data_IF_472210904203
#
_entry.id   IF_472210904203
#
_cell.length_a   1.000
_cell.length_b   1.000
_cell.length_c   1.000
_cell.angle_alpha   90.00
_cell.angle_beta   90.00
_cell.angle_gamma   90.00
#
_symmetry.space_group_name_H-M   'P 1'
#
loop_
_entity.id
_entity.type
_entity.pdbx_description
1 polymer ?
#
# COMPACT_ATOMS: atom_id res chain seq x y z
N UNK A 1 -2.62 27.18 3.30
CA UNK A 1 -2.71 27.23 1.98
C UNK A 1 -1.37 27.02 1.21
N UNK A 2 -0.60 28.43 1.24
CA UNK A 2 0.79 28.49 1.04
C UNK A 2 1.76 27.51 0.97
N UNK A 3 1.79 26.39 2.31
CA UNK A 3 2.96 25.65 2.20
C UNK A 3 2.16 24.71 1.66
N UNK A 4 0.64 24.56 1.75
CA UNK A 4 0.80 22.65 0.66
C UNK A 4 1.09 23.11 -0.66
N UNK A 5 0.82 24.46 -1.23
CA UNK A 5 0.87 24.85 -2.61
C UNK A 5 2.28 24.53 -2.82
N UNK A 6 3.22 25.07 -2.04
CA UNK A 6 4.55 24.61 -2.08
C UNK A 6 5.01 23.25 -2.46
N UNK A 7 4.82 22.68 -0.93
CA UNK A 7 4.63 21.18 -1.12
C UNK A 7 4.40 20.86 -2.45
N UNK A 8 3.09 20.48 -2.90
CA UNK A 8 2.82 20.22 -4.03
C UNK A 8 3.54 20.42 -5.06
N UNK A 9 4.61 21.77 -5.55
CA UNK A 9 4.89 22.25 -6.05
C UNK A 9 6.44 21.58 -6.01
N UNK A 10 6.82 21.05 -4.97
CA UNK A 10 7.84 20.65 -5.09
C UNK A 10 7.71 19.20 -5.18
N UNK A 11 6.81 18.46 -4.93
CA UNK A 11 6.65 17.18 -5.17
C UNK A 11 6.52 17.00 -6.80
N UNK A 12 5.88 17.79 -7.62
CA UNK A 12 5.74 17.56 -9.05
C UNK A 12 7.30 17.86 -9.38
N UNK A 13 8.48 18.81 -8.94
CA UNK A 13 9.31 18.97 -9.29
C UNK A 13 10.00 18.00 -9.44
N UNK A 14 10.35 16.93 -7.93
CA UNK A 14 10.91 15.94 -7.91
C UNK A 14 10.58 14.76 -8.67
N UNK A 15 9.41 14.51 -8.76
CA UNK A 15 9.11 13.39 -9.38
C UNK A 15 9.44 13.55 -11.11
N UNK A 16 9.65 14.56 -11.59
CA UNK A 16 9.67 15.66 -13.41
C UNK A 16 11.18 15.23 -13.23
N UNK A 17 12.06 15.25 -12.36
CA UNK A 17 13.21 15.17 -12.28
C UNK A 17 14.11 13.99 -11.99
N UNK A 18 13.21 12.79 -11.24
CA UNK A 18 12.91 11.75 -11.52
C UNK A 18 12.89 11.11 -12.68
N UNK A 19 11.89 11.35 -13.17
CA UNK A 19 11.09 10.64 -14.43
C UNK A 19 12.11 11.20 -15.29
N UNK A 20 12.79 12.49 -15.35
CA UNK A 20 13.47 12.88 -16.31
C UNK A 20 15.06 11.94 -16.45
N UNK A 21 15.91 11.58 -15.30
CA UNK A 21 16.74 10.50 -15.14
C UNK A 21 16.27 9.20 -15.67
N UNK A 22 15.27 8.45 -15.96
CA UNK A 22 14.49 7.59 -16.29
C UNK A 22 14.33 7.49 -17.85
N UNK A 23 14.57 8.89 -18.77
CA UNK A 23 14.34 9.14 -19.60
C UNK A 23 15.04 7.29 -20.92
N UNK A 24 14.34 6.62 -21.54
CA UNK A 24 14.76 6.19 -22.63
C UNK A 24 16.11 6.79 -22.65
N UNK A 25 16.56 7.47 -23.35
CA UNK A 25 18.12 8.26 -23.49
C UNK A 25 18.93 7.89 -22.41
N UNK A 26 18.89 8.52 -21.05
CA UNK A 26 19.49 8.60 -20.30
C UNK A 26 19.41 7.09 -19.39
N UNK A 27 18.87 6.18 -19.61
CA UNK A 27 18.75 4.83 -19.55
C UNK A 27 19.57 3.70 -20.49
N UNK A 28 19.45 4.10 -21.63
CA UNK A 28 20.66 3.95 -22.65
C UNK A 28 22.21 4.28 -22.29
N UNK A 29 22.23 5.53 -22.10
CA UNK A 29 23.33 5.77 -21.69
C UNK A 29 23.94 5.52 -20.22
N UNK A 30 23.40 4.98 -19.18
CA UNK A 30 24.01 4.20 -18.19
C UNK A 30 23.99 2.55 -18.26
N UNK A 31 23.20 2.07 -19.16
CA UNK A 31 23.26 0.73 -19.52
C UNK A 31 24.64 0.78 -20.47
N UNK A 32 25.09 1.50 -21.35
CA UNK A 32 26.45 1.17 -22.07
C UNK A 32 27.40 1.69 -21.08
N UNK A 33 27.45 2.77 -20.55
CA UNK A 33 28.77 3.14 -19.71
C UNK A 33 28.58 1.98 -18.39
N UNK A 34 27.85 1.19 -18.11
CA UNK A 34 28.32 0.48 -17.72
C UNK A 34 28.43 -0.93 -17.89
N UNK A 35 28.41 -1.64 -19.39
CA UNK A 35 28.99 -2.66 -19.98
C UNK A 35 30.00 -2.07 -20.35
N UNK A 36 30.39 -1.15 -20.85
CA UNK A 36 31.87 -0.45 -21.71
C UNK A 36 33.00 -0.17 -20.12
N UNK A 37 32.29 0.00 -19.01
CA UNK A 37 33.35 -0.18 -17.87
C UNK A 37 33.68 -1.57 -18.12
N UNK A 38 32.83 -2.13 -17.64
CA UNK A 38 33.38 -4.26 -17.40
C UNK A 38 34.57 -4.40 -18.81
N UNK A 39 33.98 -3.88 -19.99
CA UNK A 39 34.87 -4.56 -21.20
C UNK A 39 35.77 -3.84 -21.14
N UNK A 40 36.23 -2.87 -20.74
CA UNK A 40 37.40 -2.10 -20.31
C UNK A 40 38.39 -2.84 -19.22
N UNK A 41 37.48 -3.19 -17.51
CA UNK A 41 38.72 -4.03 -17.48
C UNK A 41 38.84 -5.06 -17.34
N UNK A 42 38.12 -6.04 -18.04
CA UNK A 42 38.30 -7.45 -18.98
C UNK A 42 39.56 -6.84 -19.66
N UNK A 43 39.42 -6.22 -20.69
CA UNK A 43 40.62 -6.05 -21.50
C UNK A 43 42.03 -5.48 -20.53
N UNK A 44 41.51 -4.69 -19.96
CA UNK A 44 42.96 -4.92 -18.58
C UNK A 44 43.75 -6.13 -18.18
N UNK A 45 42.25 -7.20 -17.42
CA UNK A 45 43.15 -8.52 -17.17
C UNK A 45 43.71 -9.35 -18.44
N UNK A 46 42.96 -9.41 -19.44
CA UNK A 46 43.67 -9.95 -20.90
C UNK A 46 45.05 -9.44 -20.89
N UNK A 47 45.71 -8.36 -20.76
CA UNK A 47 46.76 -7.76 -20.91
C UNK A 47 47.87 -8.22 -19.81
N UNK A 48 47.15 -8.69 -19.13
CA UNK A 48 47.81 -9.03 -18.05
C UNK A 48 48.39 -10.54 -17.81
N UNK A 49 50.03 -10.20 -18.76
CA UNK A 49 50.46 -11.48 -18.99
C UNK A 49 50.41 -12.19 -17.34
N UNK A 50 51.36 -11.82 -16.55
CA UNK A 50 50.87 -12.78 -15.27
C UNK A 50 49.70 -13.44 -14.46
N UNK A 51 48.74 -12.68 -14.70
CA UNK A 51 47.58 -13.04 -14.58
C UNK A 51 46.40 -14.12 -15.40
N UNK A 52 47.31 -13.81 -17.07
CA UNK A 52 46.41 -14.91 -17.97
C UNK A 52 47.21 -16.41 -17.64
N UNK A 53 48.74 -16.11 -17.18
CA UNK A 53 49.47 -17.51 -17.33
C UNK A 53 49.25 -17.93 -16.17
N UNK A 54 49.02 -17.65 -14.77
CA UNK A 54 48.14 -18.43 -13.93
C UNK A 54 46.91 -18.98 -14.37
N UNK A 55 45.77 -18.12 -15.31
CA UNK A 55 44.64 -19.25 -15.59
C UNK A 55 44.89 -20.18 -16.73
N UNK A 56 46.04 -19.91 -17.17
CA UNK A 56 46.55 -21.50 -18.25
C UNK A 56 47.20 -22.64 -17.37
N UNK A 57 47.90 -21.94 -16.67
CA UNK A 57 48.48 -23.35 -15.65
C UNK A 57 47.83 -23.51 -14.47
N UNK A 58 46.54 -23.15 -14.18
CA UNK A 58 45.54 -23.85 -13.40
C UNK A 58 46.50 -23.29 -11.69
N UNK A 59 47.36 -22.11 -11.85
CA UNK A 59 47.78 -22.10 -10.21
C UNK A 59 47.67 -20.49 -9.93
N UNK A 60 46.94 -20.64 -9.14
CA UNK A 60 46.74 -19.10 -8.53
C UNK A 60 47.14 -19.15 -7.79
N UNK A 61 47.44 -17.80 -7.38
CA UNK A 61 47.92 -16.71 -6.06
C UNK A 61 46.25 -16.51 -5.51
N UNK A 62 46.12 -16.84 -3.83
CA UNK A 62 44.70 -16.29 -3.24
C UNK A 62 44.51 -15.07 -3.78
N UNK A 63 45.26 -13.65 -4.10
CA UNK A 63 44.96 -12.63 -4.03
C UNK A 63 44.44 -12.68 -5.42
N UNK A 64 44.86 -12.95 -6.59
CA UNK A 64 44.69 -13.40 -7.52
C UNK A 64 43.17 -13.69 -8.33
N UNK A 65 43.27 -14.79 -7.31
CA UNK A 65 41.79 -15.32 -7.11
C UNK A 65 40.52 -14.62 -6.75
N UNK A 66 40.71 -14.21 -5.34
CA UNK A 66 39.97 -13.00 -4.41
C UNK A 66 39.50 -12.39 -5.87
N UNK A 67 40.67 -11.63 -6.40
CA UNK A 67 39.93 -10.26 -6.91
C UNK A 67 39.27 -10.48 -8.07
N UNK A 68 39.48 -11.93 -8.91
CA UNK A 68 38.62 -12.29 -10.20
C UNK A 68 37.32 -12.76 -9.63
N UNK A 69 36.90 -13.29 -8.41
CA UNK A 69 36.04 -13.82 -8.01
C UNK A 69 35.10 -12.59 -7.34
N UNK A 70 35.30 -11.41 -7.20
CA UNK A 70 34.61 -9.93 -6.66
C UNK A 70 34.65 -9.48 -7.82
N UNK A 71 34.47 -9.94 -9.58
CA UNK A 71 34.24 -9.28 -10.11
C UNK A 71 32.79 -9.13 -10.47
N UNK A 72 32.36 -8.18 -11.23
CA UNK A 72 30.71 -7.81 -11.23
C UNK A 72 30.31 -8.33 -12.96
N UNK A 73 30.91 -9.44 -12.86
CA UNK A 73 31.39 -10.09 -14.34
C UNK A 73 31.62 -11.63 -14.45
N UNK A 74 31.29 -12.36 -15.27
CA UNK A 74 32.06 -13.96 -15.33
C UNK A 74 32.78 -13.88 -16.55
N UNK A 75 34.14 -14.94 -15.94
CA UNK A 75 35.04 -14.66 -17.03
C UNK A 75 35.30 -16.38 -17.20
N UNK A 76 35.88 -17.06 -18.51
CA UNK A 76 35.69 -18.11 -18.68
C UNK A 76 36.62 -18.26 -19.60
N UNK A 77 37.81 -19.22 -19.09
CA UNK A 77 38.75 -19.47 -20.12
C UNK A 77 39.21 -21.04 -20.81
N UNK A 78 39.49 -20.84 -21.63
CA UNK A 78 39.21 -22.48 -22.93
C UNK A 78 40.57 -22.73 -23.27
N UNK A 79 40.72 -24.03 -23.27
CA UNK A 79 42.10 -24.75 -23.83
C UNK A 79 41.34 -24.89 -25.34
N UNK A 80 41.76 -24.45 -26.35
CA UNK A 80 41.90 -25.66 -27.87
C UNK A 80 43.10 -26.71 -27.95
N UNK A 81 42.69 -27.71 -27.69
CA UNK A 81 43.69 -28.90 -28.45
C UNK A 81 43.36 -28.72 -29.71
N UNK A 82 44.55 -29.96 -30.35
CA UNK A 82 44.67 -30.12 -31.71
C UNK A 82 43.74 -30.68 -32.38
N UNK A 83 42.82 -30.91 -31.70
CA UNK A 83 41.21 -31.66 -32.49
C UNK A 83 40.13 -30.62 -32.64
N UNK A 84 40.46 -29.51 -31.77
CA UNK A 84 39.42 -28.72 -31.73
C UNK A 84 38.02 -28.65 -30.65
N UNK A 85 38.79 -29.64 -29.54
CA UNK A 85 37.83 -29.80 -29.14
C UNK A 85 37.99 -28.36 -27.14
N UNK A 86 37.35 -28.12 -26.95
CA UNK A 86 37.28 -26.77 -25.95
C UNK A 86 37.49 -27.62 -24.62
N UNK A 87 38.50 -27.00 -23.55
CA UNK A 87 38.58 -27.67 -22.21
C UNK A 87 38.22 -26.55 -21.71
N UNK A 88 37.50 -26.28 -20.32
CA UNK A 88 37.54 -25.29 -19.54
C UNK A 88 39.06 -25.19 -18.53
N UNK A 89 39.38 -24.23 -18.66
CA UNK A 89 40.55 -23.78 -17.32
C UNK A 89 40.63 -23.02 -16.37
N UNK A 90 39.69 -22.25 -16.54
CA UNK A 90 39.41 -21.01 -15.25
C UNK A 90 37.41 -20.53 -15.13
N UNK A 91 37.34 -20.76 -14.51
CA UNK A 91 35.63 -19.94 -14.58
C UNK A 91 35.43 -19.34 -13.10
N UNK A 92 34.90 -18.25 -13.05
CA UNK A 92 34.70 -17.37 -11.63
C UNK A 92 33.20 -17.42 -11.02
N UNK A 93 32.70 -18.21 -11.63
CA UNK A 93 31.13 -18.80 -11.63
C UNK A 93 30.84 -20.02 -11.87
N UNK A 94 29.83 -20.35 -10.75
CA UNK A 94 29.34 -22.01 -11.40
C UNK A 94 27.53 -21.54 -11.86
N UNK A 95 27.44 -20.23 -11.70
CA UNK A 95 25.66 -19.96 -12.27
C UNK A 95 25.22 -19.69 -13.38
N UNK A 96 26.33 -19.97 -14.55
CA UNK A 96 25.79 -19.76 -15.83
C UNK A 96 26.63 -20.11 -16.27
N UNK A 97 27.32 -20.82 -17.51
CA UNK A 97 28.27 -20.92 -18.80
C UNK A 97 27.68 -20.89 -19.93
N UNK A 98 28.80 -19.85 -20.80
CA UNK A 98 28.56 -20.08 -22.07
C UNK A 98 28.07 -21.09 -22.80
N UNK A 99 27.02 -20.62 -23.94
CA UNK A 99 26.96 -21.85 -24.62
C UNK A 99 27.73 -21.74 -26.23
N UNK A 100 27.97 -23.19 -26.81
CA UNK A 100 28.62 -23.45 -28.06
C UNK A 100 28.21 -21.86 -29.03
N UNK A 101 27.54 -21.07 -29.14
CA UNK A 101 27.22 -19.99 -29.83
C UNK A 101 28.83 -18.80 -29.62
N UNK A 102 28.32 -18.95 -28.11
CA UNK A 102 29.62 -17.78 -27.52
C UNK A 102 31.05 -18.17 -27.82
N UNK A 103 31.25 -19.58 -27.60
CA UNK A 103 32.08 -20.04 -27.51
C UNK A 103 32.87 -20.11 -28.81
N UNK A 104 32.28 -20.36 -29.90
CA UNK A 104 32.82 -20.72 -31.24
C UNK A 104 33.04 -19.31 -32.39
N UNK A 105 31.99 -18.32 -31.76
CA UNK A 105 31.72 -16.78 -32.32
C UNK A 105 32.85 -16.55 -32.86
N UNK A 106 33.18 -16.02 -34.01
CA UNK A 106 33.51 -15.31 -34.50
C UNK A 106 34.26 -14.07 -34.40
N UNK A 107 32.99 -13.20 -34.04
CA UNK A 107 32.79 -11.94 -33.34
C UNK A 107 33.72 -11.96 -32.00
N UNK A 108 34.45 -10.68 -32.08
CA UNK A 108 34.97 -10.62 -29.83
C UNK A 108 33.75 -9.71 -29.14
N UNK A 109 32.25 -9.59 -29.68
CA UNK A 109 31.46 -9.04 -28.48
C UNK A 109 30.40 -9.22 -29.28
N UNK A 110 29.78 -9.50 -28.36
CA UNK A 110 28.02 -9.74 -28.73
C UNK A 110 26.77 -9.72 -27.62
N UNK A 111 25.55 -10.24 -27.85
CA UNK A 111 24.81 -10.42 -26.96
C UNK A 111 24.03 -11.77 -26.90
N UNK A 112 23.81 -12.20 -25.83
CA UNK A 112 23.21 -13.74 -25.37
C UNK A 112 21.82 -13.60 -24.54
N UNK A 113 21.16 -14.35 -24.61
CA UNK A 113 20.44 -14.85 -23.71
C UNK A 113 20.58 -16.16 -23.07
N UNK A 114 21.00 -16.60 -21.88
CA UNK A 114 20.81 -17.72 -21.21
C UNK A 114 19.87 -17.82 -20.06
N UNK A 115 19.89 -18.82 -19.42
CA UNK A 115 18.79 -19.80 -18.45
C UNK A 115 18.80 -18.80 -17.68
N UNK A 116 19.46 -18.31 -16.87
CA UNK A 116 19.07 -17.21 -15.40
C UNK A 116 18.93 -15.55 -16.09
N UNK A 117 19.78 -15.19 -17.90
CA UNK A 117 19.43 -13.80 -18.15
C UNK A 117 19.50 -13.81 -19.47
N UNK A 118 20.32 -12.27 -19.40
CA UNK A 118 20.59 -11.74 -20.59
C UNK A 118 21.75 -11.53 -19.88
N UNK A 119 22.83 -11.90 -21.55
CA UNK A 119 24.17 -10.88 -21.22
C UNK A 119 24.80 -10.72 -22.21
N UNK A 120 25.24 -9.31 -22.10
CA UNK A 120 26.70 -9.10 -23.25
C UNK A 120 27.91 -9.56 -23.00
N UNK A 121 28.42 -10.15 -24.21
CA UNK A 121 29.91 -11.06 -23.66
C UNK A 121 30.62 -10.13 -25.35
N UNK A 122 31.84 -10.67 -24.55
CA UNK A 122 33.44 -10.01 -25.00
C UNK A 122 34.56 -11.18 -24.95
N UNK A 123 34.79 -11.73 -26.16
CA UNK A 123 35.73 -13.02 -26.19
C UNK A 123 36.86 -12.23 -27.15
N UNK A 124 37.78 -13.37 -26.39
CA UNK A 124 39.38 -12.90 -27.05
C UNK A 124 39.64 -14.48 -27.38
N UNK A 125 40.18 -14.79 -28.56
CA UNK A 125 40.50 -15.86 -28.87
C UNK A 125 42.18 -15.94 -29.33
N UNK A 126 42.85 -16.88 -29.31
CA UNK A 126 44.59 -17.07 -29.41
C UNK A 126 44.56 -18.38 -30.25
N UNK A 127 45.49 -18.44 -30.67
CA UNK A 127 46.00 -20.12 -31.30
C UNK A 127 45.25 -21.74 -30.27
N UNK A 128 45.39 -20.72 -29.15
CA UNK A 128 45.52 -22.34 -27.83
C UNK A 128 44.78 -21.58 -26.67
N UNK A 129 44.08 -20.57 -26.99
CA UNK A 129 42.71 -20.30 -25.92
C UNK A 129 41.97 -19.49 -25.94
N UNK A 130 40.86 -19.43 -25.29
CA UNK A 130 39.49 -18.89 -25.48
C UNK A 130 39.31 -18.17 -24.26
N UNK A 131 39.63 -16.71 -24.28
CA UNK A 131 38.82 -16.17 -22.73
C UNK A 131 37.37 -15.45 -23.06
N UNK A 132 36.57 -15.29 -22.32
CA UNK A 132 34.96 -14.67 -22.82
C UNK A 132 34.82 -14.33 -21.13
N UNK A 133 34.66 -13.74 -21.22
CA UNK A 133 33.74 -12.44 -20.28
C UNK A 133 32.34 -12.55 -20.49
N UNK A 134 31.42 -12.90 -19.38
CA UNK A 134 30.11 -12.70 -19.67
C UNK A 134 29.61 -11.53 -18.68
N UNK A 135 29.09 -10.75 -19.27
CA UNK A 135 28.40 -9.55 -18.65
C UNK A 135 26.84 -9.02 -18.14
N UNK A 136 26.83 -9.40 -16.97
CA UNK A 136 25.41 -9.51 -16.80
C UNK A 136 24.48 -8.15 -17.44
N UNK A 137 23.23 -7.89 -18.17
CA UNK A 137 22.68 -7.01 -18.47
C UNK A 137 21.28 -6.98 -17.51
N UNK A 138 20.83 -8.28 -17.49
CA UNK A 138 19.58 -8.39 -16.99
C UNK A 138 19.36 -9.56 -16.33
N UNK A 139 19.05 -9.98 -15.57
CA UNK A 139 18.25 -11.32 -14.35
C UNK A 139 17.24 -11.57 -15.37
N UNK A 140 16.92 -12.55 -15.44
CA UNK A 140 15.96 -12.93 -15.84
C UNK A 140 15.06 -14.67 -15.66
N UNK A 141 14.87 -14.83 -14.03
CA UNK A 141 14.49 -16.15 -13.39
C UNK A 141 13.33 -16.44 -13.95
N UNK A 142 13.45 -17.67 -13.69
CA UNK A 142 11.85 -18.64 -13.99
C UNK A 142 11.35 -18.40 -12.92
N UNK A 143 11.70 -18.48 -12.04
CA UNK A 143 11.08 -18.52 -10.29
C UNK A 143 11.43 -17.05 -9.77
N UNK A 144 10.78 -16.20 -9.39
CA UNK A 144 10.79 -14.96 -8.92
C UNK A 144 10.40 -15.07 -7.67
N UNK A 145 11.39 -14.71 -6.39
CA UNK A 145 11.64 -14.88 -4.99
C UNK A 145 12.12 -13.37 -4.41
N UNK A 146 12.47 -13.45 -2.95
CA UNK A 146 13.24 -12.18 -2.21
C UNK A 146 14.55 -12.15 -2.88
N UNK A 147 15.25 -13.48 -3.07
CA UNK A 147 16.63 -12.62 -3.44
C UNK A 147 16.99 -13.15 -4.85
N UNK A 148 16.01 -13.93 -5.62
CA UNK A 148 16.22 -14.18 -7.47
C UNK A 148 15.17 -13.52 -8.03
N UNK A 149 15.32 -12.03 -8.09
CA UNK A 149 14.60 -10.82 -8.37
C UNK A 149 14.84 -10.73 -10.42
N UNK A 150 14.38 -10.64 -11.04
CA UNK A 150 14.05 -9.95 -12.67
C UNK A 150 14.75 -8.36 -12.43
N UNK A 151 15.73 -7.99 -12.58
CA UNK A 151 16.02 -6.81 -12.83
C UNK A 151 17.44 -6.55 -13.76
N UNK A 152 17.69 -5.34 -13.88
CA UNK A 152 18.97 -4.97 -14.88
C UNK A 152 20.12 -4.97 -13.71
N UNK A 153 21.26 -4.97 -13.97
CA UNK A 153 22.81 -5.24 -13.12
C UNK A 153 22.76 -3.65 -13.23
N UNK A 154 22.54 -2.88 -14.35
CA UNK A 154 23.31 -1.83 -13.92
C UNK A 154 21.80 -0.64 -12.92
N UNK A 155 20.67 -0.95 -12.52
CA UNK A 155 20.15 -0.35 -11.69
C UNK A 155 18.64 -1.29 -11.41
N UNK A 156 17.97 -1.89 -10.39
CA UNK A 156 16.94 -1.99 -9.94
C UNK A 156 15.70 -1.30 -10.42
N UNK A 157 16.00 0.48 -10.74
CA UNK A 157 14.90 0.94 -11.60
C UNK A 157 14.34 0.94 -12.86
N UNK A 158 15.18 0.08 -13.58
CA UNK A 158 15.13 0.27 -14.91
C UNK A 158 14.35 -0.73 -15.21
N UNK A 159 14.17 -1.88 -14.80
CA UNK A 159 13.28 -3.05 -14.92
C UNK A 159 11.92 -2.52 -14.70
N UNK A 160 11.25 -1.53 -14.14
CA UNK A 160 10.04 -0.93 -13.74
C UNK A 160 9.36 -0.42 -15.43
N UNK A 161 10.26 0.30 -16.13
CA UNK A 161 9.56 1.18 -17.20
C UNK A 161 10.11 0.16 -18.56
N UNK A 162 11.41 -0.34 -18.29
CA UNK A 162 11.82 -0.70 -19.55
C UNK A 162 12.31 -2.37 -19.64
N UNK A 163 12.35 -2.45 -20.84
CA UNK A 163 12.61 -3.95 -21.29
C UNK A 163 13.43 -4.73 -22.18
N UNK A 164 14.36 -4.98 -22.32
CA UNK A 164 14.87 -5.61 -23.92
C UNK A 164 13.58 -5.64 -24.53
N UNK A 165 13.98 -5.24 -26.00
CA UNK A 165 13.14 -5.40 -27.36
C UNK A 165 13.47 -6.82 -27.11
N UNK A 166 12.98 -7.59 -28.35
CA UNK A 166 12.28 -9.02 -28.90
C UNK A 166 12.92 -8.20 -30.12
N UNK A 167 12.48 -6.92 -30.92
CA UNK A 167 12.73 -6.47 -32.25
C UNK A 167 13.58 -5.20 -31.99
N UNK A 168 14.54 -5.25 -33.17
CA UNK A 168 15.33 -4.10 -32.69
C UNK A 168 14.59 -2.75 -32.78
N UNK A 169 14.46 -1.82 -31.96
CA UNK A 169 14.05 -0.76 -31.82
C UNK A 169 15.03 1.06 -31.98
N UNK A 170 14.31 1.95 -32.13
CA UNK A 170 15.67 2.83 -32.85
C UNK A 170 16.19 3.18 -31.20
N UNK A 171 16.51 2.86 -30.05
CA UNK A 171 16.91 3.15 -29.10
C UNK A 171 18.14 1.70 -28.63
N UNK A 172 19.73 1.67 -29.52
CA UNK A 172 19.98 0.70 -29.35
C UNK A 172 21.28 0.73 -28.59
N UNK A 173 21.40 -0.03 -27.68
CA UNK A 173 22.55 -0.30 -26.54
C UNK A 173 23.41 -0.61 -27.29
N UNK A 174 25.08 0.13 -27.28
CA UNK A 174 26.27 -0.35 -27.99
C UNK A 174 27.38 -0.58 -26.89
N UNK A 175 28.32 -1.84 -27.23
CA UNK A 175 29.45 -1.54 -26.84
C UNK A 175 30.93 -0.73 -26.62
N UNK A 176 31.94 -1.08 -26.92
CA UNK A 176 32.44 0.27 -26.81
C UNK A 176 33.35 0.36 -27.88
N UNK A 177 32.91 -1.39 -28.70
CA UNK A 177 33.98 -1.20 -29.95
C UNK A 177 32.60 -0.61 -31.05
N UNK A 178 31.14 0.07 -30.34
CA UNK A 178 30.54 0.47 -31.58
C UNK A 178 29.35 -0.67 -31.73
N UNK A 179 29.46 -2.22 -31.68
CA UNK A 179 28.60 -2.53 -32.18
C UNK A 179 27.37 -2.39 -31.32
N UNK A 180 26.37 -2.88 -32.26
CA UNK A 180 24.73 -2.68 -31.65
C UNK A 180 24.85 -4.53 -30.67
N UNK A 181 24.66 -4.16 -29.29
CA UNK A 181 24.18 -5.63 -28.90
C UNK A 181 22.54 -5.49 -28.73
N UNK A 182 21.81 -4.94 -28.42
CA UNK A 182 20.50 -4.84 -28.20
C UNK A 182 19.53 -3.60 -27.92
N UNK A 183 18.32 -3.92 -28.10
CA UNK A 183 17.78 -2.54 -27.97
C UNK A 183 16.30 -2.55 -26.86
N UNK A 184 16.42 -0.98 -26.33
CA UNK A 184 15.48 -0.94 -25.41
C UNK A 184 13.82 -0.65 -25.87
N UNK A 185 12.81 -1.26 -24.96
CA UNK A 185 11.58 -0.87 -25.47
C UNK A 185 11.46 -0.55 -23.90
N UNK A 186 10.15 0.43 -24.33
CA UNK A 186 9.49 0.36 -22.94
C UNK A 186 8.36 -0.53 -22.71
N UNK A 187 7.93 -0.66 -21.55
CA UNK A 187 6.96 -1.71 -21.33
C UNK A 187 5.68 -1.26 -21.82
N UNK A 188 4.89 -1.60 -22.76
CA UNK A 188 3.81 -0.87 -23.04
C UNK A 188 2.98 -1.86 -22.25
N UNK A 189 2.26 -0.80 -20.83
CA UNK A 189 1.74 -1.70 -20.10
C UNK A 189 1.07 -0.15 -19.20
N UNK A 190 0.40 0.09 -18.23
CA UNK A 190 0.49 0.94 -17.45
C UNK A 190 1.23 0.69 -15.99
N UNK A 191 2.17 0.95 -16.46
CA UNK A 191 3.26 1.17 -15.41
C UNK A 191 2.71 1.93 -14.55
N UNK A 192 1.93 1.97 -13.52
CA UNK A 192 1.81 3.01 -12.41
C UNK A 192 2.84 3.29 -12.40
N UNK A 193 3.52 4.45 -12.82
CA UNK A 193 4.71 5.81 -12.33
C UNK A 193 4.69 5.52 -11.21
N UNK A 194 5.52 4.68 -10.46
CA UNK A 194 5.88 4.45 -9.21
C UNK A 194 6.33 6.26 -8.43
N UNK A 195 5.83 6.85 -8.00
CA UNK A 195 6.09 8.02 -7.95
C UNK A 195 7.57 7.90 -7.29
N UNK A 196 8.37 8.77 -6.51
CA UNK A 196 9.47 8.67 -6.04
C UNK A 196 8.80 9.25 -3.86
N UNK A 197 9.33 8.23 -3.27
CA UNK A 197 8.63 8.47 -2.12
C UNK A 197 8.67 9.37 -1.46
N UNK A 198 9.98 10.58 -1.38
CA UNK A 198 10.10 11.68 -1.18
C UNK A 198 8.95 12.71 -2.05
N UNK A 199 8.44 12.35 -3.24
CA UNK A 199 7.42 13.47 -3.70
C UNK A 199 6.32 12.77 -3.08
N UNK A 200 5.76 10.93 -2.55
CA UNK A 200 4.54 11.02 -2.15
C UNK A 200 4.57 12.14 -0.49
N UNK A 201 5.61 11.44 0.21
CA UNK A 201 5.34 11.66 1.31
C UNK A 201 5.04 13.44 1.17
N UNK A 202 5.68 14.55 0.53
CA UNK A 202 5.40 15.81 0.24
C UNK A 202 3.78 15.45 0.01
N UNK A 203 3.22 14.64 -0.87
CA UNK A 203 1.76 15.22 -1.30
C UNK A 203 1.08 14.88 -0.43
N UNK A 204 1.41 13.94 0.65
CA UNK A 204 0.52 13.20 1.83
C UNK A 204 0.81 15.01 2.78
N UNK A 205 1.72 15.56 3.12
CA UNK A 205 1.64 16.70 3.44
C UNK A 205 1.02 17.57 2.82
N UNK A 206 1.12 17.55 1.93
CA UNK A 206 0.05 18.89 1.30
C UNK A 206 -1.42 18.69 1.24
N UNK A 207 -1.83 17.58 1.26
CA UNK A 207 -3.23 17.21 1.29
C UNK A 207 -3.69 17.62 2.88
N UNK A 208 -3.00 16.82 4.15
CA UNK A 208 -2.90 17.38 5.29
C UNK A 208 -3.16 18.58 5.71
N UNK A 209 -2.43 19.56 5.05
CA UNK A 209 -2.04 21.03 5.33
C UNK A 209 -3.32 21.80 4.64
N UNK A 210 -4.16 20.94 3.84
CA UNK A 210 -5.43 21.39 2.82
C UNK A 210 -6.30 21.31 3.69
N UNK A 211 -6.64 19.72 4.51
CA UNK A 211 -7.62 19.53 5.26
C UNK A 211 -7.57 20.13 6.34
N UNK A 212 -6.16 20.80 6.89
CA UNK A 212 -6.38 21.45 8.20
C UNK A 212 -7.27 22.59 7.85
N UNK A 213 -6.51 23.14 6.07
CA UNK A 213 -6.77 24.69 6.31
C UNK A 213 -8.55 24.61 5.93
N UNK A 214 -9.28 23.54 5.58
CA UNK A 214 -11.20 23.53 5.01
C UNK A 214 -11.48 23.25 6.60
N UNK A 215 -10.89 22.74 7.57
CA UNK A 215 -11.00 22.57 8.83
C UNK A 215 -11.12 23.66 9.93
N UNK A 216 -10.13 24.72 9.48
CA UNK A 216 -10.24 26.09 10.16
C UNK A 216 -11.05 26.61 9.57
N UNK A 217 -11.19 26.80 8.52
CA UNK A 217 -12.52 27.53 7.52
C UNK A 217 -13.55 27.31 8.39
N UNK A 218 -13.91 25.72 8.24
CA UNK A 218 -15.45 24.92 8.83
C UNK A 218 -15.84 25.87 10.30
N UNK A 219 -14.54 25.50 11.44
CA UNK A 219 -14.31 25.84 12.41
C UNK A 219 -14.88 27.76 12.65
N UNK A 220 -14.08 28.58 11.55
CA UNK A 220 -14.99 29.93 11.00
C UNK A 220 -16.13 30.05 10.90
N UNK A 221 -16.74 29.26 9.90
CA UNK A 221 -18.05 29.53 9.54
C UNK A 221 -19.38 28.97 10.52
N UNK A 222 -18.72 28.15 11.12
CA UNK A 222 -19.29 27.52 12.55
C UNK A 222 -19.76 28.47 13.49
N UNK A 223 -18.85 29.50 14.31
CA UNK A 223 -18.42 30.27 14.76
C UNK A 223 -19.33 31.63 14.47
N UNK A 224 -19.12 32.02 13.06
CA UNK A 224 -19.76 33.19 12.51
C UNK A 224 -21.50 32.84 11.69
N UNK A 225 -21.57 31.51 11.49
CA UNK A 225 -23.13 31.44 10.87
C UNK A 225 -23.76 30.21 11.65
N UNK A 226 -23.18 29.71 12.54
CA UNK A 226 -24.02 28.75 13.04
C UNK A 226 -23.16 26.94 12.29
N UNK A 227 -23.57 26.06 13.27
CA UNK A 227 -23.31 24.72 13.02
C UNK A 227 -23.71 24.34 11.28
N UNK A 228 -24.87 24.52 11.19
CA UNK A 228 -25.35 23.83 9.73
C UNK A 228 -24.96 25.00 8.66
N UNK A 229 -24.73 25.63 8.36
CA UNK A 229 -23.98 25.94 7.37
C UNK A 229 -22.74 25.64 7.00
N UNK A 230 -21.99 25.63 8.69
CA UNK A 230 -20.77 24.99 8.51
C UNK A 230 -20.73 23.38 7.85
N UNK A 231 -21.36 22.30 8.51
CA UNK A 231 -21.87 21.60 7.36
C UNK A 231 -22.38 21.69 5.99
N UNK A 232 -22.87 22.36 5.99
CA UNK A 232 -23.73 22.26 4.68
C UNK A 232 -22.09 22.71 3.79
N UNK A 233 -21.15 23.34 4.22
CA UNK A 233 -19.91 23.86 3.52
C UNK A 233 -19.23 22.40 3.45
N UNK A 234 -18.60 21.94 4.68
CA UNK A 234 -17.66 20.80 5.27
C UNK A 234 -18.08 19.74 4.33
N UNK A 235 -19.42 19.32 4.27
CA UNK A 235 -19.63 18.05 3.97
C UNK A 235 -19.95 17.67 2.33
N UNK A 236 -20.02 18.73 1.31
CA UNK A 236 -19.73 18.55 0.07
C UNK A 236 -18.66 18.95 -0.59
N UNK A 237 -17.32 19.50 0.34
CA UNK A 237 -16.43 19.63 0.10
C UNK A 237 -15.07 17.78 0.56
N UNK A 238 -15.67 17.51 1.50
CA UNK A 238 -15.12 16.11 2.07
C UNK A 238 -15.28 15.23 0.47
N UNK A 239 -16.62 15.37 0.42
CA UNK A 239 -17.60 14.19 -0.62
C UNK A 239 -16.64 14.87 -2.24
N UNK A 240 -16.43 15.82 -2.56
CA UNK A 240 -15.73 16.21 -3.58
C UNK A 240 -14.66 15.39 -3.49
N UNK A 241 -13.82 15.94 -2.43
CA UNK A 241 -12.65 15.40 -2.40
C UNK A 241 -12.08 13.73 -2.11
N UNK A 242 -12.94 12.98 -1.71
CA UNK A 242 -13.07 11.99 -1.84
C UNK A 242 -13.62 11.36 -2.88
N UNK A 243 -14.55 11.68 -3.85
CA UNK A 243 -14.61 11.13 -5.10
C UNK A 243 -13.50 11.50 -5.88
N UNK A 244 -13.21 12.49 -5.80
CA UNK A 244 -12.01 12.84 -6.87
C UNK A 244 -10.54 12.25 -6.30
N UNK A 245 -10.62 11.76 -5.46
CA UNK A 245 -9.49 10.62 -5.15
C UNK A 245 -9.81 8.92 -5.33
N UNK A 246 -10.95 8.59 -6.08
CA UNK A 246 -11.50 7.41 -6.24
C UNK A 246 -11.34 7.56 -7.98
N UNK A 247 -11.82 8.57 -8.63
CA UNK A 247 -11.57 8.72 -10.06
C UNK A 247 -9.82 9.24 -10.35
N UNK A 248 -9.50 10.46 -10.13
CA UNK A 248 -8.48 10.80 -10.33
C UNK A 248 -7.07 10.93 -9.16
N UNK A 249 -5.92 10.65 -10.07
CA UNK A 249 -4.78 10.10 -9.26
C UNK A 249 -4.64 11.45 -8.17
N UNK A 250 -5.57 12.24 -8.04
CA UNK A 250 -5.09 13.15 -7.13
C UNK A 250 -5.98 13.02 -5.42
N UNK A 251 -4.77 13.42 -4.85
CA UNK A 251 -3.31 13.88 -4.64
C UNK A 251 -2.03 12.88 -4.91
N UNK A 252 -2.68 11.40 -4.98
CA UNK A 252 -1.81 10.37 -4.95
C UNK A 252 -2.79 9.41 -5.91
N UNK A 253 -1.69 8.68 -6.71
CA UNK A 253 -2.49 7.55 -7.23
C UNK A 253 -2.21 6.32 -5.84
N UNK A 254 -3.43 5.96 -5.29
CA UNK A 254 -3.64 5.08 -4.37
C UNK A 254 -3.30 3.85 -4.49
N UNK A 255 -3.48 3.55 -5.96
CA UNK A 255 -3.65 2.29 -6.65
C UNK A 255 -2.17 1.25 -6.76
N UNK A 256 -0.90 2.31 -6.02
CA UNK A 256 0.42 2.14 -6.54
C UNK A 256 0.95 1.26 -5.49
N UNK A 257 -0.07 1.59 -3.89
CA UNK A 257 0.31 0.95 -2.73
C UNK A 257 -0.44 -0.11 -2.25
N UNK A 258 0.25 -1.39 -1.81
CA UNK A 258 -0.46 -2.39 -1.50
C UNK A 258 -1.61 -2.86 -0.57
N UNK A 259 -1.36 -1.38 0.10
CA UNK A 259 -3.04 -1.23 1.60
C UNK A 259 -4.06 -0.81 0.27
N UNK A 260 -4.04 -0.70 -1.04
CA UNK A 260 -5.43 -0.23 -1.54
C UNK A 260 -5.30 -1.34 -2.94
N UNK A 261 -4.44 -2.39 -2.70
CA UNK A 261 -4.34 -3.73 -3.21
C UNK A 261 -6.00 -4.46 -2.83
N UNK A 262 -7.15 -4.84 -3.69
CA UNK A 262 -8.42 -5.06 -3.82
C UNK A 262 -7.90 -6.94 -2.92
N UNK A 263 -7.07 -7.52 -3.59
CA UNK A 263 -6.70 -8.66 -3.03
C UNK A 263 -6.72 -9.11 -1.21
N UNK A 264 -6.00 -7.61 -0.57
CA UNK A 264 -5.78 -7.98 0.67
C UNK A 264 -7.04 -7.28 1.35
N UNK A 265 -8.11 -6.58 0.81
CA UNK A 265 -9.35 -6.65 1.65
C UNK A 265 -10.50 -5.54 0.58
N UNK A 266 -11.76 -6.29 0.49
CA UNK A 266 -12.57 -5.76 -0.96
C UNK A 266 -14.05 -6.14 -0.30
N UNK A 267 -14.68 -5.35 0.20
CA UNK A 267 -16.28 -6.10 0.94
C UNK A 267 -17.05 -5.32 -0.18
N UNK A 268 -17.33 -3.86 -0.66
CA UNK A 268 -18.03 -3.36 -2.00
C UNK A 268 -17.16 -2.67 -2.32
N UNK A 269 -18.01 -1.73 -3.74
CA UNK A 269 -17.88 -0.91 -4.72
C UNK A 269 -16.90 0.38 -3.64
N UNK A 270 -17.23 0.79 -2.69
CA UNK A 270 -17.03 2.00 -1.79
C UNK A 270 -15.90 2.03 -1.11
N UNK A 271 -15.94 0.47 -0.79
CA UNK A 271 -14.70 -0.18 0.40
C UNK A 271 -14.03 -1.49 -0.37
N UNK A 272 -13.06 -0.53 -1.70
CA UNK A 272 -12.98 -1.42 -2.35
C UNK A 272 -11.22 -2.26 -1.97
N UNK A 273 -10.38 -1.48 -0.76
CA UNK A 273 -9.64 -1.90 -0.08
C UNK A 273 -9.43 -1.05 1.42
N UNK A 274 -8.20 -1.95 2.35
CA UNK A 274 -8.05 -1.42 3.54
C UNK A 274 -7.85 -0.10 3.32
N UNK A 275 -6.87 0.71 2.22
CA UNK A 275 -6.62 1.56 2.78
C UNK A 275 -7.80 2.72 2.23
N UNK A 276 -8.78 2.52 1.04
CA UNK A 276 -10.37 2.97 1.36
C UNK A 276 -10.93 3.16 2.77
N UNK A 277 -11.11 2.09 3.52
CA UNK A 277 -11.77 1.75 4.52
C UNK A 277 -10.95 2.63 5.80
N UNK A 278 -9.61 2.49 6.06
CA UNK A 278 -9.17 3.62 6.32
C UNK A 278 -9.62 4.93 6.63
N UNK A 279 -9.31 5.30 5.15
CA UNK A 279 -9.64 7.07 5.01
C UNK A 279 -11.26 7.52 5.18
N UNK A 280 -11.80 6.60 4.63
CA UNK A 280 -13.16 6.56 4.87
C UNK A 280 -13.86 6.77 6.63
N UNK A 281 -12.90 5.98 7.39
CA UNK A 281 -12.92 5.95 8.89
C UNK A 281 -12.95 6.84 9.57
N UNK A 282 -11.29 7.74 8.91
CA UNK A 282 -10.54 8.79 9.41
C UNK A 282 -11.24 9.88 9.59
N UNK A 283 -12.33 10.19 7.97
CA UNK A 283 -12.79 11.00 7.21
C UNK A 283 -14.49 11.32 8.42
N UNK A 284 -14.55 9.77 8.74
CA UNK A 284 -16.16 9.89 9.41
C UNK A 284 -15.77 10.29 10.79
N UNK A 285 -14.75 9.92 11.46
CA UNK A 285 -14.42 10.26 12.71
C UNK A 285 -14.18 11.81 12.97
N UNK A 286 -13.52 12.32 11.80
CA UNK A 286 -12.85 13.70 11.74
C UNK A 286 -14.45 14.43 11.78
N UNK A 287 -15.56 13.84 11.03
CA UNK A 287 -16.38 14.97 10.85
C UNK A 287 -17.42 14.71 11.96
N UNK A 288 -17.31 13.72 12.74
CA UNK A 288 -18.34 13.30 13.81
C UNK A 288 -17.65 14.55 15.14
N UNK A 289 -16.41 14.13 15.43
CA UNK A 289 -15.73 15.34 16.12
C UNK A 289 -15.95 16.80 16.05
N UNK A 290 -15.81 17.08 14.59
CA UNK A 290 -16.34 18.46 14.43
C UNK A 290 -17.47 18.88 14.81
N UNK A 291 -18.85 17.77 15.08
CA UNK A 291 -19.80 18.02 15.56
C UNK A 291 -19.81 18.17 16.75
N UNK A 292 -19.22 17.43 17.41
CA UNK A 292 -19.52 16.67 18.61
C UNK A 292 -18.60 18.30 19.27
N UNK A 293 -17.57 18.63 18.72
CA UNK A 293 -16.69 19.55 19.60
C UNK A 293 -17.65 21.12 19.41
N UNK A 294 -18.07 21.46 18.14
CA UNK A 294 -19.03 22.63 18.08
C UNK A 294 -20.65 22.62 18.76
N UNK A 295 -21.04 21.36 19.16
CA UNK A 295 -22.25 21.09 19.97
C UNK A 295 -21.77 21.35 21.54
N UNK A 296 -20.75 21.23 22.12
CA UNK A 296 -20.21 20.84 23.17
C UNK A 296 -20.45 22.28 23.86
N UNK A 297 -19.55 23.40 22.59
CA UNK A 297 -19.58 25.05 23.11
C UNK A 297 -21.04 25.70 23.37
N UNK A 298 -22.06 25.19 22.86
CA UNK A 298 -23.25 26.00 23.02
C UNK A 298 -24.55 25.03 23.74
N UNK A 299 -25.35 25.90 25.13
CA UNK A 299 -26.43 24.62 26.03
C UNK A 299 -27.13 24.41 24.45
N UNK A 300 -27.41 23.19 24.50
CA UNK A 300 -28.34 22.25 23.75
C UNK A 300 -29.89 23.03 24.34
N UNK A 301 -30.40 24.09 23.03
CA UNK A 301 -31.86 24.59 23.30
C UNK A 301 -32.58 24.04 22.09
N UNK A 302 -34.01 23.64 23.05
CA UNK A 302 -35.08 22.94 22.00
C UNK A 302 -35.08 24.36 20.87
N UNK A 303 -34.58 23.57 19.68
CA UNK A 303 -34.54 24.11 18.48
C UNK A 303 -35.92 24.45 17.96
N UNK A 304 -37.07 23.57 17.87
CA UNK A 304 -38.71 23.71 17.61
C UNK A 304 -39.72 23.35 18.86
N UNK A 305 -40.52 24.38 18.89
CA UNK A 305 -40.89 24.24 19.95
C UNK A 305 -42.11 23.23 19.69
N UNK A 306 -42.21 22.47 18.50
CA UNK A 306 -44.00 21.61 18.65
C UNK A 306 -43.99 20.30 18.76
N UNK A 307 -44.45 19.35 19.54
CA UNK A 307 -44.93 18.72 20.14
C UNK A 307 -44.19 17.24 18.81
N UNK A 308 -45.06 17.60 18.01
CA UNK A 308 -44.92 16.33 16.55
C UNK A 308 -43.33 16.20 16.57
N UNK A 309 -42.62 17.18 16.46
CA UNK A 309 -41.26 17.62 15.79
C UNK A 309 -40.04 16.63 16.91
N UNK A 310 -39.84 16.74 18.61
CA UNK A 310 -40.59 15.68 19.39
C UNK A 310 -39.69 14.02 18.75
N UNK A 311 -41.30 13.71 18.34
CA UNK A 311 -41.17 12.69 18.20
C UNK A 311 -40.71 11.92 16.45
N UNK A 312 -41.07 13.24 15.51
CA UNK A 312 -39.65 12.57 14.73
C UNK A 312 -38.49 12.93 14.31
N UNK A 313 -37.96 13.54 15.35
CA UNK A 313 -36.43 13.63 15.93
C UNK A 313 -36.04 12.47 16.51
N UNK A 314 -37.32 11.84 17.26
CA UNK A 314 -36.48 10.32 17.81
C UNK A 314 -36.05 9.49 16.88
N UNK A 315 -37.72 9.27 15.97
CA UNK A 315 -37.22 8.06 15.08
C UNK A 315 -36.66 8.26 13.97
N UNK A 316 -35.56 9.47 13.67
CA UNK A 316 -34.41 9.77 13.07
C UNK A 316 -32.90 9.66 13.28
N UNK A 317 -33.34 10.03 14.62
CA UNK A 317 -31.71 9.38 15.85
C UNK A 317 -31.97 8.15 15.78
N UNK A 318 -33.15 7.58 16.19
CA UNK A 318 -33.49 5.32 16.55
C UNK A 318 -32.62 5.21 14.69
N UNK A 319 -33.12 5.68 13.74
CA UNK A 319 -33.02 5.50 12.40
C UNK A 319 -31.10 5.44 12.29
N UNK A 320 -30.63 6.44 12.67
CA UNK A 320 -29.62 6.71 12.28
C UNK A 320 -28.59 5.92 13.40
N UNK A 321 -28.86 5.81 14.52
CA UNK A 321 -28.28 4.91 15.58
C UNK A 321 -28.35 3.21 14.97
N UNK A 322 -29.43 2.92 14.55
CA UNK A 322 -29.82 1.48 14.12
C UNK A 322 -29.06 1.41 12.81
N UNK A 323 -29.04 2.14 11.99
CA UNK A 323 -28.24 2.05 10.76
C UNK A 323 -26.49 2.31 11.15
N UNK A 324 -25.96 2.99 12.05
CA UNK A 324 -24.66 2.98 12.21
C UNK A 324 -24.30 1.95 12.88
N UNK A 325 -25.06 1.63 13.68
CA UNK A 325 -24.64 0.52 14.60
C UNK A 325 -24.29 -1.03 13.42
N UNK A 326 -25.39 -1.44 12.94
CA UNK A 326 -25.35 -2.38 11.89
C UNK A 326 -24.58 -2.41 10.73
N UNK A 327 -24.48 -0.75 10.09
CA UNK A 327 -23.14 -0.83 9.37
C UNK A 327 -21.74 -1.24 10.08
N UNK A 328 -21.63 -0.54 11.28
CA UNK A 328 -19.95 -0.80 12.02
C UNK A 328 -20.29 -2.51 12.31
N UNK A 329 -21.01 -3.15 12.25
CA UNK A 329 -21.39 -4.55 12.74
C UNK A 329 -20.44 -5.11 11.53
N UNK A 330 -21.05 -4.83 10.48
CA UNK A 330 -20.77 -5.71 9.35
C UNK A 330 -19.71 -5.27 8.41
N UNK A 331 -18.59 -3.93 9.22
CA UNK A 331 -17.24 -3.40 8.96
C UNK A 331 -16.63 -4.33 9.44
N UNK A 332 -16.98 -4.45 10.57
CA UNK A 332 -16.00 -5.22 11.38
C UNK A 332 -15.92 -7.05 11.06
N UNK A 333 -17.46 -7.23 10.57
CA UNK A 333 -17.68 -8.46 10.89
C UNK A 333 -16.47 -8.89 8.90
N UNK A 334 -16.78 -8.11 7.94
CA UNK A 334 -16.13 -8.36 6.74
C UNK A 334 -14.74 -8.41 6.94
N UNK A 335 -14.23 -7.21 8.12
CA UNK A 335 -12.67 -7.12 8.44
C UNK A 335 -11.99 -8.67 8.78
N UNK A 336 -12.96 -9.11 9.05
CA UNK A 336 -12.24 -10.61 9.76
C UNK A 336 -12.34 -11.28 9.28
N UNK A 337 -13.89 -11.75 8.32
CA UNK A 337 -14.29 -12.83 7.18
C UNK A 337 -13.80 -12.66 5.88
N UNK A 338 -13.61 -12.08 5.26
CA UNK A 338 -13.51 -11.14 3.99
C UNK A 338 -11.71 -11.12 3.46
N UNK A 339 -11.10 -11.21 4.57
CA UNK A 339 -9.78 -10.33 4.36
C UNK A 339 -8.60 -10.96 5.08
N UNK A 340 -7.60 -11.10 3.90
CA UNK A 340 -6.49 -11.77 4.45
C UNK A 340 -5.38 -11.34 5.60
N UNK A 341 -6.28 -10.62 6.80
CA UNK A 341 -5.42 -9.61 7.60
C UNK A 341 -5.68 -10.52 8.93
N UNK A 342 -4.70 -10.89 9.41
CA UNK A 342 -4.54 -11.79 10.89
C UNK A 342 -5.23 -10.68 11.90
N UNK A 343 -6.09 -11.02 12.47
CA UNK A 343 -6.24 -10.21 14.25
C UNK A 343 -5.55 -10.95 15.00
N UNK A 344 -4.92 -11.93 15.02
CA UNK A 344 -4.96 -13.07 15.72
C UNK A 344 -3.74 -12.06 16.89
N UNK A 345 -4.30 -11.51 17.85
CA UNK A 345 -3.15 -10.96 18.87
C UNK A 345 -2.76 -12.07 19.65
N UNK A 346 -2.87 -13.32 19.89
CA UNK A 346 -2.32 -14.41 20.79
C UNK A 346 -1.21 -14.85 20.18
N UNK A 347 -1.40 -14.99 18.52
CA UNK A 347 0.19 -15.24 17.57
C UNK A 347 0.74 -14.01 16.75
N UNK A 348 1.75 -13.36 17.98
CA UNK A 348 2.10 -11.64 17.71
C UNK A 348 3.07 -12.11 16.11
N UNK A 349 3.57 -13.29 15.31
CA UNK A 349 4.45 -13.79 14.62
C UNK A 349 3.74 -13.31 13.37
N UNK A 350 2.17 -13.62 13.34
CA UNK A 350 1.28 -13.51 11.77
C UNK A 350 0.83 -12.07 11.80
N UNK A 351 0.88 -11.33 13.31
CA UNK A 351 0.79 -9.45 12.78
C UNK A 351 2.05 -8.89 11.67
N UNK A 352 0.92 -8.41 11.15
CA UNK A 352 1.55 -7.84 10.08
C UNK A 352 1.36 -6.19 9.28
N UNK A 353 1.65 -5.49 8.68
CA UNK A 353 1.41 -3.96 8.40
C UNK A 353 0.20 -3.96 8.00
N UNK A 354 -0.86 -4.88 7.58
CA UNK A 354 -2.13 -4.63 7.23
C UNK A 354 -3.26 -4.93 8.94
N UNK A 355 -2.48 -6.19 9.60
CA UNK A 355 -3.31 -6.07 10.96
C UNK A 355 -3.45 -4.45 11.55
N UNK A 356 -1.93 -3.86 11.72
CA UNK A 356 -1.58 -2.53 12.54
C UNK A 356 -2.64 -1.92 11.62
N UNK A 357 -2.78 -1.62 10.66
CA UNK A 357 -3.74 -0.78 9.72
C UNK A 357 -5.28 -0.79 9.81
N UNK A 358 -5.55 -2.39 10.20
CA UNK A 358 -7.32 -2.71 10.63
C UNK A 358 -7.06 -2.69 12.19
N UNK A 359 -6.17 -2.83 12.77
CA UNK A 359 -6.48 -2.34 14.81
C UNK A 359 -6.83 -0.41 14.46
N UNK A 360 -6.38 -0.19 13.69
CA UNK A 360 -6.64 1.95 13.29
C UNK A 360 -7.43 2.11 12.95
N UNK A 361 -7.96 1.64 11.75
CA UNK A 361 -9.50 1.31 10.89
C UNK A 361 -10.44 0.94 12.35
N UNK A 362 -10.48 0.09 13.12
CA UNK A 362 -11.38 -0.41 14.27
C UNK A 362 -11.79 0.41 15.18
N UNK A 363 -10.35 0.93 15.36
CA UNK A 363 -10.02 2.44 16.82
C UNK A 363 -10.85 3.55 16.23
N UNK A 364 -10.87 3.86 14.77
CA UNK A 364 -11.47 5.48 14.53
C UNK A 364 -13.21 4.98 14.29
N UNK A 365 -13.14 3.72 13.71
CA UNK A 365 -14.91 3.70 13.81
C UNK A 365 -15.49 3.48 15.20
N UNK A 366 -14.75 2.66 15.91
CA UNK A 366 -15.13 3.00 17.81
C UNK A 366 -15.26 4.39 18.14
N UNK A 367 -14.31 5.31 17.95
CA UNK A 367 -14.38 6.58 18.38
C UNK A 367 -15.15 7.36 17.68
N UNK A 368 -15.46 6.92 16.36
CA UNK A 368 -16.72 8.09 15.49
C UNK A 368 -17.75 7.38 16.01
N UNK A 369 -17.82 6.10 15.99
CA UNK A 369 -19.00 5.94 16.92
C UNK A 369 -19.64 6.40 18.59
N UNK A 370 -18.85 6.24 18.94
CA UNK A 370 -18.94 6.80 20.07
C UNK A 370 -19.22 8.04 20.38
N UNK A 371 -18.51 9.10 19.91
CA UNK A 371 -19.12 10.52 19.55
C UNK A 371 -20.02 10.59 18.92
N UNK A 372 -20.49 9.85 17.85
CA UNK A 372 -21.62 10.11 17.45
C UNK A 372 -22.95 9.64 18.00
N UNK A 373 -22.85 8.52 19.32
CA UNK A 373 -23.43 8.20 19.45
C UNK A 373 -24.20 9.56 20.87
N UNK A 374 -22.97 10.35 21.58
CA UNK A 374 -23.35 11.48 22.26
C UNK A 374 -23.49 12.08 21.41
N UNK A 375 -23.68 13.13 20.18
CA UNK A 375 -24.18 13.58 19.51
C UNK A 375 -25.24 13.72 19.33
N UNK A 376 -26.19 12.32 18.99
CA UNK A 376 -27.49 12.08 19.14
C UNK A 376 -28.16 12.38 20.15
N UNK A 377 -27.12 11.92 21.35
CA UNK A 377 -28.15 11.77 22.83
C UNK A 377 -28.39 13.40 23.28
N UNK A 378 -27.16 14.41 22.75
CA UNK A 378 -27.35 15.49 22.84
C UNK A 378 -28.27 16.05 22.63
N UNK A 379 -28.78 15.84 20.65
CA UNK A 379 -29.80 16.78 20.24
C UNK A 379 -31.09 16.27 20.86
N UNK A 380 -31.41 15.08 21.29
CA UNK A 380 -32.59 14.84 22.05
C UNK A 380 -32.46 15.06 23.44
N UNK A 381 -31.85 15.24 24.18
CA UNK A 381 -32.24 15.68 25.62
C UNK A 381 -32.66 16.67 26.02
N UNK A 382 -32.60 18.09 24.91
CA UNK A 382 -33.81 19.18 25.31
C UNK A 382 -35.41 18.58 25.12
N UNK A 383 -35.50 17.52 24.71
CA UNK A 383 -36.99 17.09 24.59
C UNK A 383 -37.75 16.37 25.77
N UNK A 384 -36.41 14.99 26.22
CA UNK A 384 -36.50 14.60 26.62
C UNK A 384 -35.63 14.07 27.82
N UNK A 385 -35.81 15.22 28.39
CA UNK A 385 -35.12 15.57 29.76
C UNK A 385 -34.60 14.48 31.08
N UNK A 386 -36.01 13.79 31.30
CA UNK A 386 -35.97 12.82 32.27
C UNK A 386 -35.89 11.18 32.07
N UNK A 387 -36.49 11.12 30.84
CA UNK A 387 -36.60 9.67 30.77
C UNK A 387 -36.16 9.18 28.82
N UNK A 388 -35.31 8.42 28.62
CA UNK A 388 -34.83 7.94 27.18
C UNK A 388 -35.59 6.89 26.70
N UNK A 389 -36.69 6.28 27.25
CA UNK A 389 -37.58 4.72 27.64
C UNK A 389 -37.93 4.74 26.51
N UNK A 390 -38.82 6.25 25.76
CA UNK A 390 -38.98 6.00 24.42
C UNK A 390 -38.00 5.65 23.23
N UNK A 391 -36.94 5.93 23.51
CA UNK A 391 -35.48 5.84 22.51
C UNK A 391 -35.33 4.31 22.86
N UNK A 392 -35.28 4.12 23.42
CA UNK A 392 -35.37 2.21 23.47
C UNK A 392 -36.13 1.68 23.14
N UNK A 393 -37.33 1.83 23.36
CA UNK A 393 -38.76 1.58 22.39
C UNK A 393 -38.23 1.58 21.26
N UNK A 394 -38.65 2.74 20.35
CA UNK A 394 -37.75 2.96 19.10
C UNK A 394 -37.04 2.00 18.41
N UNK A 395 -35.85 1.73 19.30
CA UNK A 395 -34.84 1.22 18.34
C UNK A 395 -35.01 -0.18 19.26
N UNK A 396 -35.79 -1.21 20.05
CA UNK A 396 -35.97 -2.08 20.14
C UNK A 396 -36.79 -2.83 18.85
N UNK A 397 -38.03 -1.87 18.25
CA UNK A 397 -39.02 -2.07 17.54
C UNK A 397 -38.59 -1.59 16.14
N UNK A 398 -37.52 -1.00 16.11
CA UNK A 398 -36.73 -0.34 14.91
C UNK A 398 -35.62 -1.32 14.42
N UNK A 399 -35.24 -1.93 15.35
CA UNK A 399 -34.46 -3.17 15.21
C UNK A 399 -35.11 -4.39 14.82
N UNK A 400 -36.05 -5.02 15.77
CA UNK A 400 -36.97 -6.34 15.36
C UNK A 400 -37.31 -6.16 13.94
N UNK A 401 -38.10 -4.85 13.55
CA UNK A 401 -38.77 -4.59 12.39
C UNK A 401 -37.37 -5.32 11.19
N UNK A 402 -36.06 -4.13 11.26
CA UNK A 402 -35.01 -4.41 10.49
C UNK A 402 -34.59 -5.81 10.27
N UNK A 403 -34.24 -6.53 11.58
CA UNK A 403 -33.88 -8.31 11.22
C UNK A 403 -35.24 -8.65 10.68
N UNK A 404 -36.32 -8.19 10.77
CA UNK A 404 -37.45 -8.95 10.26
C UNK A 404 -37.47 -9.24 8.58
N UNK A 405 -36.70 -7.74 8.50
CA UNK A 405 -36.60 -7.71 6.74
C UNK A 405 -35.47 -8.34 5.70
N UNK A 406 -34.26 -8.29 6.90
CA UNK A 406 -33.03 -8.81 6.39
C UNK A 406 -33.35 -10.37 6.97
N UNK A 407 -34.29 -11.20 6.79
CA UNK A 407 -33.95 -12.43 6.82
C UNK A 407 -33.31 -13.54 6.10
N UNK A 408 -32.23 -13.22 6.50
CA UNK A 408 -30.96 -13.89 5.70
C UNK A 408 -30.57 -15.14 6.59
N UNK A 409 -31.01 -15.83 6.77
CA UNK A 409 -31.09 -17.71 7.76
C UNK A 409 -29.52 -17.18 8.54
N UNK A 410 -28.58 -17.06 8.05
CA UNK A 410 -27.29 -17.58 8.04
C UNK A 410 -26.35 -16.67 9.29
N UNK A 411 -27.01 -15.40 9.48
CA UNK A 411 -26.13 -14.25 10.11
C UNK A 411 -27.14 -13.40 11.64
N UNK A 412 -28.05 -14.36 11.36
CA UNK A 412 -29.48 -13.84 12.32
C UNK A 412 -28.95 -13.87 14.20
N UNK A 413 -27.66 -14.70 14.42
CA UNK A 413 -27.84 -14.61 15.45
C UNK A 413 -26.06 -13.50 15.77
N UNK A 414 -25.53 -13.15 15.10
CA UNK A 414 -25.01 -12.26 14.95
C UNK A 414 -25.65 -10.72 15.00
N UNK A 415 -26.96 -10.42 14.24
CA UNK A 415 -27.20 -9.33 13.65
C UNK A 415 -27.74 -9.15 15.30
N UNK A 416 -29.05 -10.13 15.61
CA UNK A 416 -29.36 -10.44 17.30
C UNK A 416 -29.04 -9.94 18.08
N UNK A 417 -27.03 -10.25 18.50
CA UNK A 417 -25.92 -9.88 19.44
C UNK A 417 -26.03 -8.53 19.02
N UNK A 418 -25.90 -8.09 18.17
CA UNK A 418 -25.53 -5.96 18.26
C UNK A 418 -26.86 -5.42 18.58
N UNK A 419 -28.05 -5.91 18.37
CA UNK A 419 -29.20 -5.83 18.62
C UNK A 419 -29.33 -5.29 19.99
N UNK A 420 -29.18 -6.44 21.05
CA UNK A 420 -28.89 -6.68 22.20
C UNK A 420 -27.84 -5.91 22.90
N UNK A 421 -26.34 -5.62 22.08
CA UNK A 421 -25.54 -4.75 22.07
C UNK A 421 -25.63 -3.55 22.87
N UNK A 422 -26.19 -2.86 21.64
CA UNK A 422 -26.84 -1.36 21.05
C UNK A 422 -27.82 -0.97 22.33
N UNK A 423 -28.76 -1.78 22.51
CA UNK A 423 -29.82 -1.78 24.01
C UNK A 423 -28.81 -1.02 25.37
N UNK A 424 -27.90 -2.27 25.59
CA UNK A 424 -27.30 -2.20 27.11
C UNK A 424 -26.58 -0.91 26.69
N UNK A 425 -25.58 -0.42 25.75
CA UNK A 425 -24.29 0.24 25.44
C UNK A 425 -25.51 1.89 25.50
N UNK A 426 -26.70 1.79 24.94
CA UNK A 426 -27.51 3.14 25.15
C UNK A 426 -27.92 3.47 26.40
N UNK A 427 -28.36 2.47 26.85
CA UNK A 427 -28.80 2.27 28.57
C UNK A 427 -27.66 2.88 29.48
N UNK A 428 -26.08 2.38 29.26
CA UNK A 428 -25.15 2.76 29.64
C UNK A 428 -24.80 4.36 30.02
N UNK A 429 -24.90 4.21 28.32
CA UNK A 429 -24.49 5.96 27.95
C UNK A 429 -25.75 6.76 28.74
N UNK A 430 -26.72 6.83 28.69
CA UNK A 430 -27.76 7.52 29.14
C UNK A 430 -28.09 7.62 31.03
N UNK A 431 -27.39 6.57 31.10
CA UNK A 431 -27.02 6.62 32.72
C UNK A 431 -26.33 7.30 32.59
N UNK A 432 -24.82 7.47 32.43
CA UNK A 432 -23.56 7.93 32.61
C UNK A 432 -23.95 9.64 32.38
N UNK A 433 -24.89 10.25 31.36
CA UNK A 433 -25.24 11.39 31.05
C UNK A 433 -26.75 11.78 31.91
N UNK A 434 -27.60 11.11 32.63
CA UNK A 434 -27.96 11.63 33.80
C UNK A 434 -27.53 12.19 35.32
N UNK A 435 -25.98 11.69 35.56
CA UNK A 435 -25.45 11.25 36.29
C UNK A 435 -24.36 12.64 36.54
N UNK A 436 -24.65 14.05 37.19
CA UNK A 436 -25.02 15.30 36.90
C UNK A 436 -23.14 15.65 36.95
N UNK A 437 -21.92 14.67 36.97
CA UNK A 437 -20.62 15.11 37.18
C UNK A 437 -19.82 13.89 36.30
N UNK A 438 -20.00 13.85 34.98
CA UNK A 438 -19.22 13.05 34.65
C UNK A 438 -17.87 13.76 34.48
N UNK A 439 -16.68 13.30 35.35
CA UNK A 439 -15.42 13.41 35.19
C UNK A 439 -14.74 13.08 33.70
N UNK A 440 -13.75 13.64 33.05
CA UNK A 440 -13.68 13.29 31.62
C UNK A 440 -13.07 11.49 31.93
N UNK A 441 -12.56 11.13 33.05
CA UNK A 441 -12.37 9.41 32.98
C UNK A 441 -13.48 8.61 32.85
N UNK A 442 -15.14 9.02 32.98
CA UNK A 442 -16.01 8.00 32.47
C UNK A 442 -16.17 8.17 31.19
N UNK A 443 -15.66 9.33 30.34
CA UNK A 443 -15.86 8.95 28.67
C UNK A 443 -14.66 8.08 28.47
N UNK A 444 -13.42 8.49 29.15
CA UNK A 444 -12.44 7.54 28.10
C UNK A 444 -12.52 6.09 28.54
N UNK A 445 -12.79 5.60 30.00
CA UNK A 445 -13.69 4.52 29.87
C UNK A 445 -14.25 3.63 29.43
N UNK A 446 -15.70 4.17 28.74
CA UNK A 446 -16.51 4.02 27.95
C UNK A 446 -15.96 3.60 26.81
N UNK A 447 -14.63 4.13 26.02
CA UNK A 447 -13.95 4.35 24.93
C UNK A 447 -13.11 3.37 25.11
N UNK A 448 -12.49 2.67 25.95
CA UNK A 448 -12.12 1.43 26.38
C UNK A 448 -12.97 0.27 26.40
N UNK A 449 -13.92 0.83 26.94
CA UNK A 449 -15.16 -0.85 27.31
C UNK A 449 -15.33 -1.09 25.53
N UNK A 450 -15.58 0.06 24.28
CA UNK A 450 -15.91 -0.27 23.40
C UNK A 450 -15.10 -0.84 22.40
N UNK A 451 -13.90 -0.48 22.51
CA UNK A 451 -12.29 -0.75 22.00
C UNK A 451 -12.70 -2.60 22.37
N UNK A 452 -12.63 -2.65 23.68
CA UNK A 452 -12.37 -4.25 24.02
C UNK A 452 -13.38 -4.33 24.04
N UNK A 453 -14.60 -4.27 23.76
CA UNK A 453 -16.48 -5.14 22.94
C UNK A 453 -15.26 -5.23 22.11
N UNK A 454 -15.15 -4.43 20.77
CA UNK A 454 -14.91 -4.84 19.52
C UNK A 454 -13.92 -5.70 18.88
N UNK A 455 -12.29 -5.63 20.29
CA UNK A 455 -12.02 -7.15 20.14
C UNK A 455 -12.73 -8.45 20.52
N UNK A 456 -12.97 -8.23 21.65
CA UNK A 456 -13.60 -9.65 21.81
C UNK A 456 -14.67 -9.66 21.21
N UNK A 457 -15.89 -9.29 20.36
CA UNK A 457 -16.38 -9.62 18.89
C UNK A 457 -15.86 -10.06 17.59
N UNK A 458 -14.71 -9.27 17.86
CA UNK A 458 -13.89 -9.56 16.34
C UNK A 458 -13.03 -11.16 16.74
N UNK A 459 -12.88 -11.23 18.04
CA UNK A 459 -12.16 -13.17 18.57
C UNK A 459 -13.00 -13.84 18.98
N UNK A 460 -14.66 -13.83 18.54
CA UNK A 460 -15.45 -14.53 18.95
C UNK A 460 -15.92 -14.84 17.30
N UNK A 461 -15.65 -14.03 16.54
CA UNK A 461 -16.07 -14.23 15.31
C UNK A 461 -14.97 -15.26 14.34
N UNK A 462 -13.85 -15.09 14.97
CA UNK A 462 -12.15 -15.43 14.33
C UNK A 462 -12.98 -17.35 14.93
N UNK A 463 -13.15 -17.38 16.23
CA UNK A 463 -13.37 -18.41 16.53
C UNK A 463 -14.03 -19.46 16.28
N UNK A 464 -15.55 -19.07 15.90
CA UNK A 464 -16.54 -19.16 15.11
C UNK A 464 -16.35 -19.89 13.58
N UNK A 465 -15.21 -18.84 13.12
CA UNK A 465 -14.67 -19.35 11.71
C UNK A 465 -14.06 -20.22 11.68
N UNK A 466 -13.05 -20.45 12.33
CA UNK A 466 -11.95 -21.57 12.74
C UNK A 466 -13.01 -22.82 13.02
N UNK A 467 -13.67 -22.80 14.00
CA UNK A 467 -14.27 -24.02 14.24
C UNK A 467 -15.48 -24.80 13.36
N UNK A 468 -15.78 -23.49 12.47
CA UNK A 468 -16.46 -24.16 10.74
C UNK A 468 -15.56 -24.42 9.99
N UNK A 469 -14.44 -24.08 9.81
CA UNK A 469 -13.37 -24.31 8.76
C UNK A 469 -12.67 -25.70 9.39
N UNK A 470 -12.57 -26.16 10.43
CA UNK A 470 -12.63 -27.47 11.44
C UNK A 470 -13.26 -28.65 11.13
N UNK A 471 -14.82 -28.30 10.94
CA UNK A 471 -15.30 -29.44 10.64
C UNK A 471 -16.06 -29.21 9.40
N UNK A 472 -15.94 -28.70 8.28
CA UNK A 472 -15.65 -29.09 7.01
C UNK A 472 -14.69 -29.56 6.81
#
# INVERSE_FOLDING_TARGET
>A
MILAAWLATFSVIIDSYWSGNSSLGAVKSQLEQYIQKQEKDFSQILNDTALTRQMDDETFEEPALLQLSQKPYFIFRYFVNDIGLHRISFWNTQTVQPNEDVITAQDSTGFVKLDNGYYAWNRKATTKSITIALIPVKWNYFVVNTYLQNKFAAGKEIERNFDIAEKPTGTSVRSKSGKTLFSLAEKSGLAIAKNNMVAVWLRIFAAIFVLIFIHLLAVKIAASKGLSKALLFLLPVILIVRISSYYLPIPLNFRQFELFDPSVYGSTVILRSLGDLLINSILFTWIVLFIHNQLNEKEARPIFANTWFKWVLLILVSIVLLVTTFTAGRIISSMVADSQISFDVINFFTLNMYSVTGFIVLCCIAIGYFLLSQVLLQLIRPYFPANFAGLYLAIAIGGLIYLSIQLSISHAGFELAILTWLIVYLFLLSRSYLSLSVNKINSSMLIFWLFFFSITITSVIVLENSQKEMNN
#
